data_IF_385398648795
#
_entry.id   IF_385398648795
#
_cell.length_a   1.000
_cell.length_b   1.000
_cell.length_c   1.000
_cell.angle_alpha   90.00
_cell.angle_beta   90.00
_cell.angle_gamma   90.00
#
_symmetry.space_group_name_H-M   'P 1'
#
loop_
_entity.id
_entity.type
_entity.pdbx_description
1 polymer ?
#
# COMPACT_ATOMS: atom_id res chain seq x y z
N UNK A 1 11.96 4.80 3.97
CA UNK A 1 12.12 6.10 3.22
C UNK A 1 13.38 6.50 2.21
N UNK A 2 12.81 6.92 0.99
CA UNK A 2 14.14 6.99 -0.24
C UNK A 2 14.95 8.57 -0.45
N UNK A 3 16.15 8.51 -0.44
CA UNK A 3 16.84 9.55 -0.73
C UNK A 3 18.09 8.98 -1.72
N UNK A 4 17.82 10.48 -2.42
CA UNK A 4 18.59 10.60 -3.88
C UNK A 4 19.49 12.18 -4.04
N UNK A 5 20.22 12.33 -3.75
CA UNK A 5 21.01 13.59 -4.54
C UNK A 5 20.27 13.83 -6.17
N UNK A 6 19.88 14.55 -6.54
CA UNK A 6 19.40 14.69 -7.58
C UNK A 6 20.07 15.54 -8.93
N UNK A 7 20.95 16.68 -8.11
CA UNK A 7 21.09 17.47 -8.34
C UNK A 7 23.03 17.40 -8.31
N UNK A 8 23.90 17.84 -9.22
CA UNK A 8 25.07 17.51 -8.94
C UNK A 8 25.75 18.68 -8.05
N UNK A 9 26.17 18.92 -7.45
CA UNK A 9 26.58 19.46 -5.90
C UNK A 9 28.53 20.18 -6.42
N UNK A 10 28.50 20.89 -6.19
CA UNK A 10 29.64 21.53 -6.04
C UNK A 10 30.87 21.12 -5.44
N UNK A 11 32.02 20.56 -4.95
CA UNK A 11 32.73 20.72 -3.70
C UNK A 11 32.54 21.44 -2.90
N UNK A 12 31.92 22.25 -2.46
CA UNK A 12 31.59 23.20 -1.48
C UNK A 12 30.60 22.79 -0.93
N UNK A 13 29.46 22.31 -1.39
CA UNK A 13 28.04 21.85 -1.33
C UNK A 13 28.27 20.24 -0.40
N UNK A 14 27.28 20.18 0.72
CA UNK A 14 27.39 18.65 1.05
C UNK A 14 25.46 18.85 1.46
N UNK A 15 25.17 18.03 1.50
CA UNK A 15 23.50 17.37 2.02
C UNK A 15 23.98 16.69 2.85
N UNK A 16 23.77 16.27 4.19
CA UNK A 16 23.83 15.70 5.22
C UNK A 16 23.06 15.82 6.42
N UNK A 17 22.39 14.91 6.79
CA UNK A 17 21.15 14.79 7.36
C UNK A 17 20.77 13.64 8.48
N UNK A 18 20.80 13.67 9.68
CA UNK A 18 20.25 12.09 10.13
C UNK A 18 18.29 12.61 10.53
N UNK A 19 17.99 11.29 10.56
CA UNK A 19 16.81 11.06 11.06
C UNK A 19 16.74 10.69 12.17
N UNK A 20 15.26 11.27 12.76
CA UNK A 20 15.33 11.08 14.18
C UNK A 20 13.83 10.67 14.40
N UNK A 21 13.81 9.51 15.47
CA UNK A 21 12.07 9.04 15.86
C UNK A 21 11.64 9.64 17.02
N UNK A 22 11.28 10.76 17.70
CA UNK A 22 10.85 11.25 18.83
C UNK A 22 11.88 11.83 19.38
N UNK A 23 12.54 12.74 19.22
CA UNK A 23 14.10 12.92 19.71
C UNK A 23 15.15 12.26 19.37
N UNK A 24 14.90 10.87 19.37
CA UNK A 24 16.19 9.78 19.67
C UNK A 24 16.78 9.58 17.78
N UNK A 25 18.02 9.57 17.75
CA UNK A 25 18.53 9.22 16.26
C UNK A 25 18.11 7.84 15.78
N UNK A 26 18.19 8.27 14.90
CA UNK A 26 17.08 6.84 14.23
C UNK A 26 17.94 6.35 13.01
N UNK A 27 18.56 7.16 12.23
CA UNK A 27 19.67 7.02 11.26
C UNK A 27 20.92 7.45 11.38
N UNK A 28 22.28 6.60 10.74
CA UNK A 28 23.26 7.11 10.50
C UNK A 28 23.50 8.69 9.72
N UNK A 29 24.05 9.40 9.52
CA UNK A 29 24.06 10.72 8.48
C UNK A 29 24.70 9.70 6.95
N UNK A 30 23.64 10.35 6.17
CA UNK A 30 23.82 10.23 4.44
C UNK A 30 23.48 8.84 4.57
N UNK A 31 22.71 8.85 4.41
CA UNK A 31 21.68 7.18 4.10
C UNK A 31 21.04 7.57 2.55
N UNK A 32 20.91 6.40 1.85
CA UNK A 32 19.93 6.37 0.51
C UNK A 32 18.67 6.01 0.43
N UNK A 33 18.75 4.74 1.11
CA UNK A 33 17.70 3.99 1.92
C UNK A 33 17.97 3.97 3.66
N UNK A 34 16.40 4.34 4.14
CA UNK A 34 16.57 4.12 5.64
C UNK A 34 14.93 3.16 5.18
N UNK A 35 15.35 1.99 5.71
CA UNK A 35 13.92 0.73 6.35
C UNK A 35 14.53 0.85 7.49
N UNK A 36 12.72 0.43 7.97
CA UNK A 36 12.72 -0.06 9.18
C UNK A 36 11.36 -0.67 9.30
N UNK A 37 11.37 -1.59 10.22
CA UNK A 37 10.19 -2.20 10.17
C UNK A 37 9.29 -2.82 11.80
N UNK A 38 8.27 -2.99 12.05
CA UNK A 38 7.72 -3.45 13.66
C UNK A 38 8.50 -1.91 14.42
N UNK A 39 8.14 -0.76 13.65
CA UNK A 39 8.26 0.64 15.32
C UNK A 39 6.52 0.21 15.33
N UNK A 40 6.56 0.42 16.55
CA UNK A 40 5.57 0.52 17.38
C UNK A 40 5.15 1.80 17.64
N UNK A 41 4.40 2.69 16.52
CA UNK A 41 3.81 4.42 16.47
C UNK A 41 2.58 4.15 17.15
N UNK A 42 2.89 5.49 17.71
CA UNK A 42 1.82 6.43 18.58
C UNK A 42 1.05 7.62 17.90
N UNK A 43 -0.12 7.87 18.40
CA UNK A 43 -0.49 9.41 17.80
C UNK A 43 0.26 10.82 17.30
N UNK A 44 1.02 10.71 18.34
CA UNK A 44 2.41 11.44 18.49
C UNK A 44 3.74 11.69 17.78
N UNK A 45 3.84 10.27 17.43
CA UNK A 45 5.26 9.79 16.74
C UNK A 45 5.59 10.62 15.70
N UNK A 46 6.73 11.12 16.08
CA UNK A 46 7.54 12.42 14.77
C UNK A 46 8.65 11.75 14.61
N UNK A 47 8.57 11.65 12.81
CA UNK A 47 10.19 11.62 12.55
C UNK A 47 10.54 13.00 12.05
N UNK A 48 11.54 13.31 12.52
CA UNK A 48 12.46 14.31 11.92
C UNK A 48 13.65 14.01 11.24
N UNK A 49 14.12 14.94 10.02
CA UNK A 49 15.26 15.09 9.74
C UNK A 49 15.87 16.58 9.82
N UNK A 50 17.00 16.55 10.51
CA UNK A 50 18.06 17.08 10.89
C UNK A 50 19.49 17.55 10.30
N UNK A 51 19.50 18.71 9.63
CA UNK A 51 20.87 18.96 8.94
C UNK A 51 22.00 18.70 10.39
N UNK A 52 23.37 18.04 9.42
CA UNK A 52 24.32 17.93 10.44
C UNK A 52 24.71 18.94 10.43
N UNK A 53 26.03 19.46 11.15
CA UNK A 53 26.52 20.73 11.52
C UNK A 53 27.53 21.28 10.48
N UNK A 54 28.01 20.16 9.60
CA UNK A 54 28.66 19.95 8.30
C UNK A 54 28.21 20.67 7.08
N UNK A 55 26.70 20.44 7.35
CA UNK A 55 25.49 20.29 5.95
C UNK A 55 25.54 21.38 5.75
N UNK A 56 26.07 21.97 4.61
CA UNK A 56 25.72 23.32 3.87
C UNK A 56 24.22 23.59 2.92
N UNK A 57 23.60 22.03 2.87
CA UNK A 57 22.14 22.30 2.28
C UNK A 57 21.22 21.46 3.39
N UNK A 58 19.95 21.62 2.85
CA UNK A 58 19.20 21.64 3.82
C UNK A 58 18.60 20.33 3.55
N UNK A 59 17.47 19.16 4.43
CA UNK A 59 17.43 18.03 4.00
C UNK A 59 16.64 17.37 3.12
N UNK A 60 16.27 16.46 2.72
CA UNK A 60 15.98 16.39 1.38
C UNK A 60 14.96 14.84 1.37
N UNK A 61 13.82 14.62 0.92
CA UNK A 61 13.56 13.14 1.00
C UNK A 61 12.71 12.95 -0.42
N UNK A 62 12.97 11.76 -0.99
CA UNK A 62 12.27 12.11 -2.38
C UNK A 62 10.94 11.19 -2.34
N UNK A 63 11.12 10.02 -1.59
CA UNK A 63 9.62 9.30 -1.38
C UNK A 63 9.63 8.23 0.38
N UNK A 64 8.73 8.43 0.58
CA UNK A 64 8.74 7.66 1.84
C UNK A 64 7.25 6.92 1.92
N UNK A 65 7.20 5.61 2.47
CA UNK A 65 6.32 4.70 2.45
C UNK A 65 6.06 4.40 4.26
N UNK A 66 4.93 3.94 4.26
CA UNK A 66 4.66 3.90 5.72
C UNK A 66 3.57 2.87 5.87
N UNK A 67 3.88 1.98 5.97
CA UNK A 67 2.43 0.74 6.11
C UNK A 67 2.11 0.54 8.10
N UNK A 68 1.11 0.64 8.00
CA UNK A 68 0.43 -0.13 9.26
C UNK A 68 0.21 -1.39 9.07
N UNK A 69 0.64 -1.77 10.26
CA UNK A 69 0.81 -3.37 10.33
C UNK A 69 -0.69 -3.70 11.15
N UNK A 70 -1.79 -4.24 10.59
CA UNK A 70 -2.95 -4.60 11.10
C UNK A 70 -2.87 -5.92 12.01
N UNK A 71 -4.01 -5.85 12.43
CA UNK A 71 -4.28 -7.06 13.37
C UNK A 71 -4.41 -8.25 12.40
N UNK A 72 -4.15 -9.29 12.76
CA UNK A 72 -3.87 -10.11 11.98
C UNK A 72 -5.66 -10.54 11.07
N UNK A 73 -5.21 -10.82 9.93
CA UNK A 73 -6.69 -10.97 9.07
C UNK A 73 -7.45 -12.20 9.58
N UNK A 74 -8.39 -12.65 10.92
CA UNK A 74 -8.65 -13.77 11.11
C UNK A 74 -9.14 -14.80 10.37
N UNK A 75 -9.75 -13.73 9.11
CA UNK A 75 -10.34 -14.91 7.84
C UNK A 75 -10.09 -13.56 6.95
N UNK A 76 -9.79 -14.25 5.79
CA UNK A 76 -10.23 -13.42 4.26
C UNK A 76 -11.28 -13.48 4.29
N UNK A 77 -11.25 -12.65 3.09
CA UNK A 77 -12.80 -13.15 1.99
C UNK A 77 -12.96 -14.51 1.98
N UNK A 78 -14.33 -14.70 1.60
CA UNK A 78 -14.55 -16.02 0.91
C UNK A 78 -13.92 -16.60 -0.14
N UNK A 79 -13.57 -18.12 0.51
CA UNK A 79 -13.22 -18.65 -1.11
C UNK A 79 -13.47 -18.77 -2.31
N UNK A 80 -14.94 -18.82 -2.29
CA UNK A 80 -15.98 -19.18 -3.12
C UNK A 80 -16.10 -18.01 -4.34
N UNK A 81 -16.15 -16.64 -3.22
CA UNK A 81 -15.76 -15.87 -4.09
C UNK A 81 -14.63 -15.28 -4.74
N UNK A 82 -13.51 -15.74 -3.84
CA UNK A 82 -12.16 -15.33 -4.52
C UNK A 82 -12.05 -16.79 -5.76
N UNK A 83 -12.32 -17.59 -5.95
CA UNK A 83 -12.44 -18.41 -7.49
C UNK A 83 -13.10 -17.70 -8.03
N UNK A 84 -14.26 -16.93 -7.76
CA UNK A 84 -15.09 -16.31 -8.81
C UNK A 84 -14.49 -15.00 -9.80
N UNK A 85 -13.51 -14.31 -8.80
CA UNK A 85 -12.97 -13.08 -8.72
C UNK A 85 -11.94 -13.45 -10.26
N UNK A 86 -11.15 -14.67 -9.26
CA UNK A 86 -10.10 -15.55 -10.35
C UNK A 86 -10.30 -15.88 -11.32
N UNK A 87 -11.29 -16.33 -11.57
CA UNK A 87 -11.98 -16.71 -12.88
C UNK A 87 -12.04 -15.45 -14.14
N UNK A 88 -12.81 -14.43 -13.33
CA UNK A 88 -13.48 -13.03 -13.82
C UNK A 88 -11.93 -12.56 -14.34
N UNK A 89 -10.53 -12.64 -13.52
CA UNK A 89 -9.18 -11.95 -14.07
C UNK A 89 -8.77 -12.91 -15.18
N UNK A 90 -9.04 -14.33 -14.98
CA UNK A 90 -8.68 -14.77 -16.27
C UNK A 90 -8.72 -14.62 -17.52
N UNK A 91 -10.14 -14.61 -17.68
CA UNK A 91 -10.97 -13.93 -18.76
C UNK A 91 -10.33 -12.21 -19.34
N UNK A 92 -9.86 -11.35 -18.31
CA UNK A 92 -10.32 -10.27 -18.35
C UNK A 92 -8.28 -9.38 -18.25
N UNK A 93 -7.39 -9.80 -18.70
CA UNK A 93 -6.29 -9.25 -18.32
C UNK A 93 -6.12 -7.77 -17.73
N UNK A 94 -7.26 -6.67 -18.44
CA UNK A 94 -6.98 -5.25 -17.50
C UNK A 94 -7.38 -6.06 -16.04
N UNK A 95 -7.94 -6.59 -15.24
CA UNK A 95 -8.46 -6.83 -13.95
C UNK A 95 -6.76 -7.33 -13.75
N UNK A 96 -6.32 -8.29 -14.09
CA UNK A 96 -4.88 -9.06 -13.69
C UNK A 96 -4.09 -8.35 -12.71
N UNK A 97 -3.50 -7.09 -12.78
CA UNK A 97 -3.09 -6.54 -12.16
C UNK A 97 -3.41 -6.20 -10.26
N UNK A 98 -5.06 -6.10 -10.45
CA UNK A 98 -5.55 -6.71 -8.84
C UNK A 98 -4.96 -8.06 -8.23
N UNK A 99 -4.46 -7.77 -7.00
CA UNK A 99 -4.15 -8.78 -6.33
C UNK A 99 -4.61 -8.48 -4.50
N UNK A 100 -4.03 -9.91 -4.05
CA UNK A 100 -3.98 -9.75 -2.25
C UNK A 100 -5.63 -10.40 -2.04
N UNK A 101 -6.17 -9.95 -0.88
CA UNK A 101 -7.59 -10.46 -0.22
C UNK A 101 -8.38 -9.15 -0.89
N UNK A 102 -9.50 -9.24 -1.73
CA UNK A 102 -10.58 -8.57 -2.10
C UNK A 102 -10.91 -7.41 -1.60
N UNK A 103 -11.62 -7.89 -0.31
CA UNK A 103 -12.61 -7.34 0.32
C UNK A 103 -11.08 -7.00 1.78
N UNK A 104 -10.22 -7.20 2.23
CA UNK A 104 -9.50 -6.79 3.13
C UNK A 104 -8.34 -6.05 2.69
N UNK A 105 -7.81 -5.26 3.93
CA UNK A 105 -8.36 -4.59 5.17
C UNK A 105 -9.27 -3.91 5.25
N UNK A 106 -10.57 -4.07 5.92
CA UNK A 106 -11.36 -2.82 5.39
C UNK A 106 -10.80 -1.32 5.76
N UNK A 107 -11.10 -0.14 5.47
CA UNK A 107 -12.24 -0.13 4.00
C UNK A 107 -11.92 0.14 2.51
N UNK A 108 -10.44 -0.88 2.24
CA UNK A 108 -9.59 -0.98 1.47
C UNK A 108 -9.94 -2.08 0.57
N UNK A 109 -10.84 -2.42 0.22
CA UNK A 109 -11.43 -3.57 -0.54
C UNK A 109 -11.10 -2.83 -1.83
N UNK A 110 -11.09 -3.96 -3.23
CA UNK A 110 -10.60 -3.66 -4.59
C UNK A 110 -12.06 -2.67 -4.89
N UNK A 111 -11.63 -1.86 -6.05
CA UNK A 111 -11.59 -0.32 -6.21
C UNK A 111 -13.12 -1.03 -7.23
N UNK A 112 -13.47 -1.85 -8.05
CA UNK A 112 -14.42 -2.30 -8.67
C UNK A 112 -15.20 -3.60 -7.90
N UNK A 113 -14.89 -3.72 -6.46
CA UNK A 113 -16.08 -4.48 -6.00
C UNK A 113 -17.03 -4.46 -4.79
N UNK A 114 -17.66 -4.85 -3.99
CA UNK A 114 -18.13 -4.61 -2.73
C UNK A 114 -18.43 -5.41 -2.11
N UNK A 115 -18.11 -5.06 -0.79
CA UNK A 115 -17.93 -6.37 0.31
C UNK A 115 -19.10 -6.24 1.26
N UNK A 116 -19.41 -7.44 1.97
CA UNK A 116 -19.93 -7.29 3.43
C UNK A 116 -19.12 -7.10 4.10
N UNK A 117 -19.59 -6.38 5.43
CA UNK A 117 -18.35 -6.17 6.75
C UNK A 117 -17.95 -7.09 7.97
N UNK A 118 -18.90 -8.62 7.31
CA UNK A 118 -18.92 -9.82 7.87
C UNK A 118 -17.06 -9.97 8.46
N UNK A 119 -17.24 -10.98 9.60
CA UNK A 119 -15.80 -11.22 9.71
C UNK A 119 -15.09 -12.70 8.32
N UNK A 120 -15.62 -12.71 7.66
CA UNK A 120 -15.59 -13.67 6.50
C UNK A 120 -16.34 -12.57 5.25
N UNK A 121 -15.78 -11.87 4.59
CA UNK A 121 -16.49 -10.86 3.80
C UNK A 121 -16.95 -11.74 2.87
N UNK A 122 -18.24 -11.36 2.15
CA UNK A 122 -18.67 -12.03 0.71
C UNK A 122 -18.69 -10.61 -0.14
N UNK A 123 -18.64 -10.82 -1.20
CA UNK A 123 -18.85 -10.02 -2.23
C UNK A 123 -20.23 -9.78 -2.66
N UNK A 124 -20.87 -8.57 -2.96
CA UNK A 124 -21.90 -8.42 -3.29
C UNK A 124 -21.96 -7.43 -4.47
N UNK A 125 -20.87 -7.29 -4.94
CA UNK A 125 -21.14 -5.86 -6.21
C UNK A 125 -20.19 -6.39 -7.57
N UNK A 126 -20.30 -6.80 -8.37
CA UNK A 126 -18.76 -6.02 -9.58
C UNK A 126 -19.14 -4.87 -10.30
N UNK A 127 -18.26 -3.61 -10.05
CA UNK A 127 -18.28 -2.74 -10.80
C UNK A 127 -17.10 -2.56 -12.08
N UNK A 128 -17.74 -3.00 -13.62
CA UNK A 128 -17.01 -3.03 -14.75
C UNK A 128 -17.44 -1.79 -15.77
N UNK A 129 -18.18 -1.08 -15.91
CA UNK A 129 -18.46 -0.33 -16.86
C UNK A 129 -17.73 0.68 -17.23
N UNK A 130 -16.53 0.67 -16.37
CA UNK A 130 -15.45 1.23 -16.85
C UNK A 130 -14.00 0.81 -17.69
N UNK A 131 -14.17 -0.44 -17.43
CA UNK A 131 -12.89 -1.48 -18.07
C UNK A 131 -13.00 -2.02 -19.29
N UNK A 132 -13.54 -1.72 -19.96
CA UNK A 132 -13.48 -1.99 -21.55
C UNK A 132 -13.42 -3.40 -21.64
N UNK A 133 -14.12 -4.34 -20.84
CA UNK A 133 -14.36 -5.47 -20.91
C UNK A 133 -14.68 -5.97 -22.30
N UNK A 134 -14.11 -6.93 -23.08
CA UNK A 134 -14.50 -8.05 -24.24
C UNK A 134 -14.03 -9.27 -24.58
N UNK A 135 -15.18 -9.86 -24.29
CA UNK A 135 -15.50 -11.74 -23.73
C UNK A 135 -16.28 -12.01 -23.13
N UNK A 136 -16.13 -13.12 -23.04
CA UNK A 136 -17.59 -14.06 -22.30
C UNK A 136 -17.39 -13.54 -20.79
N UNK A 137 -18.17 -13.60 -20.03
CA UNK A 137 -18.02 -13.63 -18.46
C UNK A 137 -18.02 -14.92 -17.78
N UNK A 138 -17.14 -15.36 -16.58
CA UNK A 138 -17.38 -16.41 -16.29
C UNK A 138 -18.72 -16.87 -15.23
N UNK A 139 -18.65 -17.78 -14.82
CA UNK A 139 -19.59 -18.72 -14.16
C UNK A 139 -19.61 -18.09 -12.89
N UNK A 140 -20.29 -17.48 -12.40
CA UNK A 140 -20.63 -16.58 -10.54
C UNK A 140 -21.23 -17.28 -10.02
N UNK A 141 -22.25 -18.23 -10.36
CA UNK A 141 -23.16 -19.03 -9.72
C UNK A 141 -22.06 -19.93 -8.25
N UNK A 142 -21.18 -19.68 -7.42
CA UNK A 142 -20.78 -20.16 -6.54
C UNK A 142 -20.15 -18.64 -5.69
N UNK A 143 -20.50 -17.48 -6.21
CA UNK A 143 -20.67 -16.04 -5.37
C UNK A 143 -21.97 -16.29 -4.92
N UNK A 144 -22.32 -16.59 -4.35
CA UNK A 144 -24.15 -16.83 -3.53
C UNK A 144 -24.63 -15.50 -2.93
N UNK A 145 -23.68 -14.90 -2.91
CA UNK A 145 -24.02 -13.02 -2.15
C UNK A 145 -23.99 -11.87 -3.13
N UNK A 146 -23.45 -12.31 -4.60
CA UNK A 146 -23.42 -11.45 -5.65
C UNK A 146 -25.12 -10.97 -5.75
N UNK A 147 -24.86 -9.43 -5.98
CA UNK A 147 -26.70 -9.12 -6.18
C UNK A 147 -26.46 -8.03 -7.26
N UNK A 148 -25.26 -7.70 -7.30
CA UNK A 148 -25.29 -6.68 -8.52
C UNK A 148 -24.18 -6.68 -9.44
N UNK A 149 -24.00 -6.18 -11.01
CA UNK A 149 -23.16 -6.25 -11.60
C UNK A 149 -23.45 -5.44 -12.91
#
# INVERSE_FOLDING_TARGET
>A
MYFSEVTELDSTQKRSFEVFENNQSFSEPIVTELYASNITAYPNTSFRLVATPDSTLPPLINAMEVFRIGGPLTNGTDANDVVGLASLQSEFDVLQGWGGDPCLPAPYSWEWINCTSDATPRITALYLGSYGLSGPLPDFSSMTALEIM
#
